data_IF_951752102922
#
_entry.id   IF_951752102922
#
_cell.length_a   1.000
_cell.length_b   1.000
_cell.length_c   1.000
_cell.angle_alpha   90.00
_cell.angle_beta   90.00
_cell.angle_gamma   90.00
#
_symmetry.space_group_name_H-M   'P 1'
#
loop_
_entity.id
_entity.type
_entity.pdbx_description
1 polymer ?
#
# COMPACT_ATOMS: atom_id res chain seq x y z
N UNK A 1 7.16 7.16 -10.71
CA UNK A 1 5.58 7.39 -10.20
C UNK A 1 5.81 6.97 -9.10
N UNK A 2 6.48 5.86 -8.77
CA UNK A 2 7.02 5.20 -6.92
C UNK A 2 8.61 5.58 -7.25
N UNK A 3 8.75 6.25 -5.96
CA UNK A 3 10.34 6.67 -5.86
C UNK A 3 10.37 6.25 -3.78
N UNK A 4 11.08 5.31 -3.77
CA UNK A 4 11.36 4.97 -2.76
C UNK A 4 13.11 5.17 -2.37
N UNK A 5 13.74 6.16 -1.43
CA UNK A 5 15.00 6.63 -1.29
C UNK A 5 15.35 6.22 0.11
N UNK A 6 16.74 5.47 0.24
CA UNK A 6 17.15 5.68 1.34
C UNK A 6 16.13 5.40 2.67
N UNK A 7 15.16 4.55 2.52
CA UNK A 7 14.04 3.54 3.58
C UNK A 7 15.20 2.40 4.16
N UNK A 8 14.93 3.44 5.60
CA UNK A 8 15.33 2.63 6.49
C UNK A 8 13.78 2.20 7.58
N UNK A 9 13.70 1.24 7.98
CA UNK A 9 12.16 0.61 8.53
C UNK A 9 12.41 -0.13 9.95
N UNK A 10 12.07 -0.18 10.89
CA UNK A 10 12.17 -1.10 12.12
C UNK A 10 10.88 -1.76 13.27
N UNK A 11 10.84 -2.70 13.17
CA UNK A 11 9.67 -3.05 14.45
C UNK A 11 9.99 -2.31 15.56
N UNK A 12 7.90 -2.17 16.03
CA UNK A 12 8.17 -0.19 16.86
C UNK A 12 8.51 -1.65 18.41
N UNK A 13 7.72 -3.22 18.22
CA UNK A 13 7.93 -3.81 19.58
C UNK A 13 9.41 -4.05 19.94
N UNK A 14 10.27 -4.78 19.06
CA UNK A 14 11.26 -5.35 19.35
C UNK A 14 12.63 -4.65 18.93
N UNK A 15 12.66 -3.33 18.41
CA UNK A 15 13.50 -2.41 17.79
C UNK A 15 14.67 -3.03 16.85
N UNK A 16 14.11 -4.52 16.03
CA UNK A 16 14.83 -4.33 15.23
C UNK A 16 14.76 -3.84 13.76
N UNK A 17 15.75 -3.63 13.43
CA UNK A 17 16.05 -2.94 11.77
C UNK A 17 15.50 -4.36 11.13
N UNK A 18 14.54 -3.85 10.11
CA UNK A 18 14.14 -4.65 9.33
C UNK A 18 14.46 -4.41 7.48
N UNK A 19 14.71 -2.90 7.56
CA UNK A 19 15.05 -2.15 6.36
C UNK A 19 16.29 -1.26 6.56
N UNK A 20 17.12 -2.24 5.44
CA UNK A 20 18.58 -0.84 5.38
C UNK A 20 18.88 -0.64 4.45
N UNK A 21 18.62 0.71 4.34
CA UNK A 21 18.54 1.77 2.73
C UNK A 21 18.20 1.32 1.67
N UNK A 22 17.17 1.18 1.58
CA UNK A 22 16.00 0.78 0.29
C UNK A 22 15.78 1.53 -0.74
N UNK A 23 16.60 1.22 -2.10
CA UNK A 23 16.13 2.53 -2.99
C UNK A 23 15.59 1.58 -4.10
N UNK A 24 14.45 2.07 -4.39
CA UNK A 24 13.48 1.58 -5.56
C UNK A 24 12.83 2.66 -5.88
N UNK A 25 12.64 2.94 -7.97
CA UNK A 25 12.30 3.75 -8.48
C UNK A 25 11.26 2.92 -9.53
N UNK A 26 10.06 2.96 -9.43
CA UNK A 26 9.32 2.77 -10.20
C UNK A 26 8.32 3.48 -11.66
N UNK A 27 8.79 3.36 -12.67
CA UNK A 27 8.09 4.03 -13.58
C UNK A 27 6.47 3.93 -13.64
N UNK A 28 5.82 5.00 -14.70
CA UNK A 28 4.45 4.59 -15.16
C UNK A 28 4.37 3.67 -15.93
N UNK A 29 4.10 2.54 -15.96
CA UNK A 29 4.11 1.40 -17.27
C UNK A 29 4.98 0.30 -16.64
N UNK A 30 5.72 0.34 -15.44
CA UNK A 30 7.27 -0.52 -15.43
C UNK A 30 6.59 -1.54 -14.53
N UNK A 31 6.92 -2.61 -14.58
CA UNK A 31 6.93 -3.76 -13.41
C UNK A 31 8.14 -3.95 -12.70
N UNK A 32 7.90 -4.19 -11.39
CA UNK A 32 9.44 -4.29 -10.92
C UNK A 32 9.49 -5.91 -9.67
N UNK A 33 10.04 -6.78 -10.23
CA UNK A 33 10.13 -7.97 -9.32
C UNK A 33 10.88 -7.38 -7.97
N UNK A 34 10.52 -7.69 -6.52
CA UNK A 34 11.52 -7.59 -5.76
C UNK A 34 11.01 -9.30 -4.92
N UNK A 35 12.46 -9.74 -5.50
CA UNK A 35 12.71 -11.81 -4.98
C UNK A 35 13.73 -11.43 -3.74
N UNK A 36 13.66 -12.53 -3.06
CA UNK A 36 15.02 -12.53 -2.24
C UNK A 36 14.63 -13.91 -0.82
N UNK A 37 15.19 -14.39 -0.26
CA UNK A 37 15.09 -15.62 0.34
C UNK A 37 13.74 -15.14 1.57
N UNK A 38 12.64 -15.82 2.03
CA UNK A 38 12.11 -15.31 3.74
C UNK A 38 12.67 -14.41 4.47
N UNK A 39 12.23 -13.59 5.29
CA UNK A 39 12.96 -13.13 6.05
C UNK A 39 14.13 -11.82 5.63
N UNK A 40 14.27 -11.56 4.32
CA UNK A 40 14.70 -10.64 3.85
C UNK A 40 14.25 -9.18 3.66
N UNK A 41 13.36 -9.01 4.12
CA UNK A 41 12.25 -7.85 4.36
C UNK A 41 11.26 -7.34 3.08
N UNK A 42 10.75 -8.27 2.24
CA UNK A 42 10.45 -8.18 0.91
C UNK A 42 8.54 -7.43 1.42
N UNK A 43 8.71 -9.00 2.27
CA UNK A 43 6.73 -8.20 2.64
C UNK A 43 6.97 -7.28 3.90
N UNK A 44 8.17 -7.02 4.28
CA UNK A 44 7.63 -6.01 5.12
C UNK A 44 7.66 -4.34 4.23
N UNK A 45 8.74 -4.32 3.39
CA UNK A 45 8.25 -3.12 2.26
C UNK A 45 7.50 -3.23 1.95
N UNK A 46 6.43 -4.30 1.53
CA UNK A 46 4.95 -3.98 0.79
C UNK A 46 3.64 -3.39 2.09
N UNK A 47 4.20 -4.09 3.22
CA UNK A 47 3.37 -3.60 4.59
C UNK A 47 3.68 -2.20 4.64
N UNK A 48 4.93 -1.83 4.67
CA UNK A 48 5.15 -0.22 5.13
C UNK A 48 4.82 0.90 4.11
N UNK A 49 4.70 0.33 3.05
CA UNK A 49 4.13 1.00 1.87
C UNK A 49 2.63 0.89 1.75
N UNK A 50 1.80 0.18 2.02
CA UNK A 50 0.49 0.14 2.50
C UNK A 50 -0.25 0.59 4.04
N UNK A 51 0.70 0.79 5.01
CA UNK A 51 0.46 1.95 5.98
C UNK A 51 -0.03 0.86 6.89
N UNK A 52 0.75 -0.43 7.33
CA UNK A 52 0.47 -1.21 8.19
C UNK A 52 1.22 -0.59 9.29
N UNK A 53 0.26 -0.51 10.54
CA UNK A 53 0.97 -0.64 12.05
C UNK A 53 1.73 -1.54 12.61
N UNK A 54 2.76 -1.18 13.17
CA UNK A 54 3.57 -1.95 13.76
C UNK A 54 4.96 -1.86 13.58
N UNK A 55 5.47 -1.10 12.71
CA UNK A 55 6.97 -0.98 11.77
C UNK A 55 7.12 1.19 12.12
N UNK A 56 8.34 1.14 11.93
CA UNK A 56 8.45 2.38 12.51
C UNK A 56 9.43 3.04 11.24
N UNK A 57 9.26 3.87 10.33
CA UNK A 57 10.18 4.71 9.32
C UNK A 57 11.72 5.46 10.33
N UNK A 58 12.35 5.11 9.92
CA UNK A 58 13.81 5.38 10.96
C UNK A 58 14.28 6.61 10.10
N UNK A 59 14.35 6.55 8.44
CA UNK A 59 15.27 7.17 7.48
C UNK A 59 14.82 7.19 6.31
N UNK A 60 14.27 8.01 5.68
CA UNK A 60 14.52 7.95 3.84
C UNK A 60 12.68 8.40 3.87
N UNK A 61 12.61 8.18 2.40
CA UNK A 61 11.76 9.31 1.85
C UNK A 61 10.64 7.82 0.83
N UNK A 62 9.19 7.78 0.81
CA UNK A 62 8.59 7.12 -0.48
C UNK A 62 7.32 8.20 -0.60
N UNK A 63 7.64 8.65 -1.89
CA UNK A 63 6.75 9.45 -2.88
C UNK A 63 5.90 8.49 -3.71
N UNK A 64 5.02 8.68 -4.03
CA UNK A 64 4.12 8.43 -5.19
C UNK A 64 3.68 9.50 -5.82
N UNK A 65 3.72 9.53 -7.01
CA UNK A 65 3.22 10.58 -8.02
C UNK A 65 3.71 12.19 -7.19
N UNK A 66 4.51 12.22 -7.22
CA UNK A 66 5.26 13.89 -6.09
C UNK A 66 4.78 13.62 -4.58
N UNK A 67 3.75 13.00 -4.45
CA UNK A 67 3.03 13.32 -3.39
C UNK A 67 3.65 12.00 -1.78
N UNK A 68 4.09 12.88 -0.55
CA UNK A 68 4.57 11.92 0.34
C UNK A 68 3.43 11.02 0.69
N UNK A 69 3.93 9.62 0.83
CA UNK A 69 2.96 8.48 0.95
C UNK A 69 3.03 8.29 2.46
N UNK A 70 4.16 8.37 3.07
CA UNK A 70 4.90 8.42 4.62
C UNK A 70 3.80 9.47 5.47
N UNK A 71 3.40 10.18 5.14
CA UNK A 71 2.43 11.26 5.82
C UNK A 71 1.22 10.92 5.53
N UNK A 72 0.34 9.74 4.22
CA UNK A 72 -0.72 9.52 4.57
C UNK A 72 -1.55 8.46 5.34
N UNK A 73 -2.30 8.23 5.54
CA UNK A 73 -3.31 7.28 6.24
C UNK A 73 -3.63 6.06 5.66
N UNK A 74 -4.00 4.81 6.14
CA UNK A 74 -3.48 3.99 4.75
C UNK A 74 -5.06 4.44 3.98
N UNK A 75 -5.91 4.81 4.24
CA UNK A 75 -7.48 4.94 3.00
C UNK A 75 -6.82 6.14 2.15
N UNK A 76 -5.72 7.25 2.39
CA UNK A 76 -6.14 8.14 1.76
C UNK A 76 -4.42 7.63 0.72
N UNK A 77 -3.89 6.64 1.31
CA UNK A 77 -2.72 5.61 0.19
C UNK A 77 -3.82 5.10 -0.85
N UNK A 78 -4.72 4.35 -0.69
CA UNK A 78 -5.51 3.60 -1.12
C UNK A 78 -6.12 4.10 -2.11
N UNK A 79 -6.44 5.76 -1.87
CA UNK A 79 -7.33 6.85 -2.87
C UNK A 79 -6.01 7.08 -3.73
N UNK A 80 -5.04 7.62 -3.56
CA UNK A 80 -3.98 7.86 -4.32
C UNK A 80 -3.53 6.62 -5.13
N UNK A 81 -4.41 5.51 -5.24
CA UNK A 81 -3.80 4.25 -6.37
C UNK A 81 -3.24 3.14 -5.53
N UNK A 82 -2.42 3.27 -4.25
CA UNK A 82 -1.97 1.94 -3.88
C UNK A 82 -2.33 1.21 -3.58
N UNK A 83 -1.90 -0.26 -3.73
CA UNK A 83 -2.76 -1.58 -4.00
C UNK A 83 -1.92 -2.61 -3.27
N UNK A 84 -2.58 -3.34 -2.23
CA UNK A 84 -1.76 -4.62 -1.83
C UNK A 84 -2.25 -5.54 -1.77
N UNK A 85 -2.07 -6.66 -2.21
CA UNK A 85 -2.09 -7.93 -2.71
C UNK A 85 -1.75 -8.44 -1.28
N UNK A 86 -2.56 -9.33 -0.85
CA UNK A 86 -2.46 -10.29 0.30
C UNK A 86 -2.11 -11.56 0.01
N UNK A 87 -0.38 -12.05 0.73
CA UNK A 87 -0.28 -13.29 0.49
C UNK A 87 -1.22 -14.47 0.50
N UNK A 88 -2.01 -14.22 2.03
CA UNK A 88 -3.07 -14.92 2.58
C UNK A 88 -4.31 -13.95 2.61
N UNK A 89 -5.67 -13.77 1.81
CA UNK A 89 -6.56 -13.04 1.98
C UNK A 89 -7.13 -13.23 3.09
N UNK A 90 -7.60 -12.51 3.82
CA UNK A 90 -8.81 -12.40 5.04
C UNK A 90 -9.86 -12.20 4.36
N UNK A 91 -10.83 -12.73 4.88
CA UNK A 91 -12.10 -13.03 4.93
C UNK A 91 -12.74 -11.49 5.64
N UNK A 92 -13.85 -11.25 5.41
CA UNK A 92 -14.58 -10.13 6.08
C UNK A 92 -15.86 -10.95 6.33
N UNK A 93 -16.85 -11.34 7.30
CA UNK A 93 -17.53 -12.32 8.01
C UNK A 93 -18.70 -11.20 7.05
N UNK A 94 -19.78 -11.78 6.77
CA UNK A 94 -21.50 -11.20 6.57
C UNK A 94 -21.15 -10.47 5.56
N UNK A 95 -19.87 -10.27 4.63
CA UNK A 95 -19.77 -8.81 3.43
C UNK A 95 -19.58 -10.15 2.44
N UNK A 96 -20.64 -9.72 1.75
CA UNK A 96 -20.67 -10.28 0.27
C UNK A 96 -19.85 -9.69 -0.42
N UNK A 97 -18.90 -10.17 -2.00
CA UNK A 97 -17.59 -9.97 -2.39
C UNK A 97 -18.54 -8.65 -3.30
N UNK A 98 -19.38 -8.43 -4.07
CA UNK A 98 -20.53 -7.85 -4.73
C UNK A 98 -20.15 -6.52 -3.92
N UNK A 99 -20.61 -6.63 -2.17
CA UNK A 99 -20.93 -5.39 -1.61
C UNK A 99 -19.63 -4.92 -1.26
N UNK A 100 -18.24 -5.54 -0.88
CA UNK A 100 -17.19 -5.38 -0.59
C UNK A 100 -16.62 -4.80 -2.06
N UNK A 101 -16.47 -5.11 -3.02
CA UNK A 101 -15.65 -4.90 -4.27
C UNK A 101 -16.72 -3.54 -4.82
N UNK A 102 -17.77 -3.16 -4.83
CA UNK A 102 -18.20 -1.92 -5.17
C UNK A 102 -18.61 -0.88 -3.65
N UNK A 103 -17.87 -1.42 -2.99
CA UNK A 103 -17.79 -0.29 -1.94
C UNK A 103 -16.43 0.38 -1.93
N UNK A 104 -16.21 -0.44 -1.80
CA UNK A 104 -14.27 -0.09 -2.83
C UNK A 104 -14.05 0.59 -4.06
N UNK A 105 -14.76 0.33 -4.67
CA UNK A 105 -15.05 1.14 -6.12
C UNK A 105 -15.58 2.54 -5.58
N UNK A 106 -16.27 2.11 -5.21
CA UNK A 106 -16.99 4.09 -4.83
C UNK A 106 -16.03 4.58 -3.82
N UNK A 107 -15.44 4.06 -3.03
CA UNK A 107 -14.51 4.93 -2.06
C UNK A 107 -13.54 5.57 -3.04
N UNK A 108 -12.96 4.71 -3.93
CA UNK A 108 -12.14 5.57 -4.59
C UNK A 108 -12.75 6.35 -6.02
N UNK A 109 -13.91 6.03 -6.24
CA UNK A 109 -14.23 6.94 -7.26
C UNK A 109 -14.62 8.49 -6.64
N UNK A 110 -15.03 8.18 -5.31
CA UNK A 110 -15.45 9.18 -4.43
C UNK A 110 -14.27 10.41 -4.53
N UNK A 111 -13.26 9.16 -3.75
CA UNK A 111 -11.84 10.31 -3.88
C UNK A 111 -11.51 10.86 -5.06
N UNK A 112 -12.05 10.49 -6.14
CA UNK A 112 -11.22 11.44 -7.74
C UNK A 112 -12.85 11.77 -8.32
N UNK A 113 -13.54 12.57 -7.24
CA UNK A 113 -14.86 13.34 -7.58
C UNK A 113 -15.59 12.47 -8.43
N UNK A 114 -15.41 11.56 -8.43
CA UNK A 114 -16.28 11.20 -9.72
C UNK A 114 -17.58 10.54 -8.87
N UNK A 115 -18.63 10.24 -10.00
CA UNK A 115 -19.89 9.81 -9.47
C UNK A 115 -19.96 8.38 -8.84
N UNK A 116 -20.63 7.85 -7.96
CA UNK A 116 -20.80 6.43 -6.98
C UNK A 116 -21.80 5.89 -8.35
N UNK A 117 -21.15 4.04 -8.66
CA UNK A 117 -21.83 3.58 -9.22
C UNK A 117 -22.98 3.04 -8.29
N UNK A 118 -23.95 2.48 -9.18
CA UNK A 118 -25.33 1.63 -8.72
C UNK A 118 -25.17 0.33 -8.29
N UNK A 119 -25.72 -0.39 -7.91
CA UNK A 119 -26.02 -1.77 -8.20
C UNK A 119 -25.97 -2.51 -9.71
N UNK A 120 -26.77 -1.70 -10.92
CA UNK A 120 -26.60 -2.35 -12.04
C UNK A 120 -25.78 -1.64 -12.73
N UNK A 121 -24.96 -0.80 -12.55
CA UNK A 121 -23.69 -0.24 -13.07
C UNK A 121 -22.74 -0.72 -12.92
N UNK A 122 -22.07 -1.73 -11.53
CA UNK A 122 -21.12 -2.48 -11.10
C UNK A 122 -20.99 -3.81 -12.10
N UNK A 123 -22.06 -4.05 -12.03
CA UNK A 123 -22.65 -5.64 -12.76
C UNK A 123 -21.98 -5.13 -13.97
#
# INVERSE_FOLDING_TARGET
>A
MLNIKNLHVKLQEEDKQILRGVDLKVGAGEVHAIMGPNGSGKSTLSYVLAGRQGYAVTEGTVTLDGADLLAMEPEARAAAGLFLAFQYPVEIPGVGNMTFLRTAVNAQRKARGEPEMSAGDFL
#
